data_IF_217564961788
#
_entry.id   IF_217564961788
#
_cell.length_a   1.000
_cell.length_b   1.000
_cell.length_c   1.000
_cell.angle_alpha   90.00
_cell.angle_beta   90.00
_cell.angle_gamma   90.00
#
_symmetry.space_group_name_H-M   'P 1'
#
loop_
_entity.id
_entity.type
_entity.pdbx_description
1 polymer ?
#
# COMPACT_ATOMS: atom_id res chain seq x y z
N UNK A 1 -83.01 -9.57 -38.46
CA UNK A 1 -81.54 -9.61 -39.16
C UNK A 1 -80.81 -8.50 -37.50
N UNK A 2 -80.00 -9.41 -36.66
CA UNK A 2 -79.28 -8.93 -35.79
C UNK A 2 -77.96 -8.53 -36.03
N UNK A 3 -77.19 -7.08 -35.53
CA UNK A 3 -75.82 -7.03 -36.32
C UNK A 3 -74.72 -7.77 -34.88
N UNK A 4 -74.23 -8.56 -35.72
CA UNK A 4 -72.98 -8.96 -35.25
C UNK A 4 -71.80 -8.18 -34.15
N UNK A 5 -72.10 -8.31 -32.74
CA UNK A 5 -70.53 -7.25 -32.49
C UNK A 5 -69.51 -7.79 -32.25
N UNK A 6 -68.88 -7.12 -33.54
CA UNK A 6 -66.71 -7.76 -33.38
C UNK A 6 -66.48 -7.02 -32.27
N UNK A 7 -65.46 -7.84 -31.24
CA UNK A 7 -64.84 -7.74 -30.14
C UNK A 7 -63.46 -7.39 -30.52
N UNK A 8 -63.05 -6.28 -30.81
CA UNK A 8 -61.38 -5.88 -30.86
C UNK A 8 -60.79 -5.88 -29.22
N UNK A 9 -59.48 -7.52 -29.45
CA UNK A 9 -58.51 -7.39 -28.57
C UNK A 9 -57.62 -6.35 -28.68
N UNK A 10 -57.61 -5.67 -28.08
CA UNK A 10 -55.98 -4.55 -28.00
C UNK A 10 -55.22 -5.51 -26.94
N UNK A 11 -54.27 -5.73 -27.06
CA UNK A 11 -53.09 -6.53 -26.63
C UNK A 11 -52.08 -5.63 -26.32
N UNK A 12 -51.96 -4.98 -25.06
CA UNK A 12 -51.15 -4.18 -24.71
C UNK A 12 -49.89 -4.57 -24.38
N UNK A 13 -48.49 -4.51 -25.03
CA UNK A 13 -47.50 -5.12 -24.40
C UNK A 13 -46.62 -4.14 -23.77
N UNK A 14 -46.95 -4.30 -22.47
CA UNK A 14 -45.60 -3.69 -21.69
C UNK A 14 -44.45 -4.18 -21.76
N UNK A 15 -43.67 -3.11 -22.41
CA UNK A 15 -42.21 -3.27 -22.55
C UNK A 15 -41.60 -2.43 -21.09
N UNK A 16 -40.96 -3.90 -20.15
CA UNK A 16 -40.95 -3.19 -19.17
C UNK A 16 -39.18 -2.56 -19.34
N UNK A 17 -38.78 -1.58 -19.08
CA UNK A 17 -37.80 -1.17 -19.45
C UNK A 17 -37.19 -1.03 -18.10
N UNK A 18 -35.73 -2.43 -18.04
CA UNK A 18 -34.75 -3.06 -17.39
C UNK A 18 -33.56 -1.47 -17.05
N UNK A 19 -34.02 -0.95 -16.20
CA UNK A 19 -32.37 0.13 -15.77
C UNK A 19 -31.86 -0.52 -15.14
N UNK A 20 -30.78 -0.98 -15.51
CA UNK A 20 -29.71 -1.25 -14.83
C UNK A 20 -29.19 -0.20 -14.12
N UNK A 21 -29.03 0.20 -12.77
CA UNK A 21 -28.63 0.87 -11.84
C UNK A 21 -26.84 0.59 -11.73
N UNK A 22 -26.11 0.93 -12.37
CA UNK A 22 -25.05 0.51 -12.45
C UNK A 22 -24.20 1.65 -11.26
N UNK A 23 -24.10 0.76 -10.04
CA UNK A 23 -23.27 1.42 -8.68
C UNK A 23 -22.07 1.76 -8.91
N UNK A 24 -21.97 3.23 -8.84
CA UNK A 24 -20.77 3.63 -9.35
C UNK A 24 -20.30 3.46 -7.57
N UNK A 25 -19.39 2.33 -7.69
CA UNK A 25 -18.52 2.42 -6.31
C UNK A 25 -17.26 3.33 -6.22
N UNK A 26 -17.66 4.14 -5.49
CA UNK A 26 -17.08 5.41 -4.99
C UNK A 26 -15.21 4.80 -4.88
N UNK A 27 -14.33 5.04 -5.30
CA UNK A 27 -13.15 4.33 -4.61
C UNK A 27 -12.89 4.87 -3.40
N UNK A 28 -12.57 4.29 -2.22
CA UNK A 28 -12.76 4.43 -0.82
C UNK A 28 -11.51 4.64 -0.65
N UNK A 29 -11.24 6.02 -0.01
CA UNK A 29 -9.47 6.46 0.16
C UNK A 29 -9.37 6.08 1.52
N UNK A 30 -8.23 5.38 1.40
CA UNK A 30 -7.91 4.54 2.71
C UNK A 30 -6.94 5.47 3.51
N UNK A 31 -6.91 5.70 4.52
CA UNK A 31 -6.07 5.90 5.70
C UNK A 31 -5.25 5.04 6.67
N UNK A 32 -4.00 4.83 6.67
CA UNK A 32 -3.69 3.55 7.48
C UNK A 32 -4.08 4.28 9.33
N UNK A 33 -4.31 3.20 10.01
CA UNK A 33 -4.52 2.75 11.28
C UNK A 33 -3.44 2.04 12.02
N UNK A 34 -3.83 2.05 13.65
CA UNK A 34 -2.65 1.40 14.16
C UNK A 34 -3.50 -0.51 13.76
N UNK A 35 -2.47 -1.38 13.57
CA UNK A 35 -3.38 -2.85 13.43
C UNK A 35 -4.08 -3.12 14.45
N UNK A 36 -3.99 -2.45 16.33
CA UNK A 36 -5.12 -3.29 16.90
C UNK A 36 -6.62 -2.09 16.97
N UNK A 37 -6.38 -1.74 16.05
CA UNK A 37 -7.80 -0.65 15.71
C UNK A 37 -8.24 -1.96 14.28
N UNK A 38 -7.96 -2.60 13.80
CA UNK A 38 -8.20 -3.58 12.42
C UNK A 38 -9.47 -4.18 12.67
N UNK A 39 -10.42 -3.67 12.16
CA UNK A 39 -11.68 -4.25 12.38
C UNK A 39 -12.19 -5.51 10.97
N UNK A 40 -11.28 -5.40 9.66
CA UNK A 40 -11.48 -6.29 8.88
C UNK A 40 -10.44 -6.51 7.92
N UNK A 41 -10.02 -7.13 7.19
CA UNK A 41 -8.77 -7.74 6.02
C UNK A 41 -8.46 -6.74 5.45
N UNK A 42 -8.99 -5.64 4.65
CA UNK A 42 -9.38 -4.55 3.69
C UNK A 42 -9.16 -3.36 4.37
N UNK A 43 -8.11 -2.83 4.16
CA UNK A 43 -7.31 -1.26 4.81
C UNK A 43 -5.99 -0.77 4.87
N UNK A 44 -5.43 -0.20 5.32
CA UNK A 44 -3.83 0.43 5.49
C UNK A 44 -3.88 -0.39 7.40
N UNK A 45 -2.43 -0.86 7.46
CA UNK A 45 -2.49 -1.38 8.99
C UNK A 45 -1.21 -1.16 9.51
N UNK A 46 -1.11 0.06 10.52
CA UNK A 46 0.29 -0.03 11.40
C UNK A 46 0.72 -1.01 11.84
N UNK A 47 2.10 -2.15 11.48
CA UNK A 47 2.48 -2.81 12.04
C UNK A 47 3.01 -2.73 12.98
N UNK A 48 3.99 -1.50 12.67
CA UNK A 48 5.09 -1.16 13.83
C UNK A 48 5.43 0.28 13.60
N UNK A 49 5.86 0.96 14.65
CA UNK A 49 6.58 1.81 14.58
C UNK A 49 7.69 2.66 15.40
N UNK A 50 9.35 2.36 14.86
CA UNK A 50 10.75 2.45 15.26
C UNK A 50 11.02 3.39 15.15
N UNK A 51 12.11 4.01 16.56
CA UNK A 51 12.70 5.05 15.82
C UNK A 51 14.28 4.40 15.83
N UNK A 52 14.57 4.70 14.72
CA UNK A 52 16.28 4.24 14.65
C UNK A 52 17.23 4.84 14.84
N UNK A 53 18.79 3.95 15.38
CA UNK A 53 19.66 4.79 15.57
C UNK A 53 20.37 5.88 14.65
N UNK A 54 21.07 5.97 15.03
CA UNK A 54 21.81 6.81 13.42
C UNK A 54 22.55 5.79 12.83
N UNK A 55 21.57 6.31 11.41
CA UNK A 55 21.74 5.38 10.10
C UNK A 55 23.53 5.45 9.86
N UNK A 56 23.68 4.05 8.82
CA UNK A 56 24.96 4.00 8.75
C UNK A 56 25.80 5.51 7.39
N UNK A 57 27.03 5.94 7.02
CA UNK A 57 27.11 6.46 6.53
C UNK A 57 27.07 5.86 5.02
N UNK A 58 26.48 4.78 4.86
CA UNK A 58 26.50 3.84 3.39
C UNK A 58 25.18 4.18 2.96
N UNK A 59 24.95 3.73 1.57
CA UNK A 59 24.03 3.14 1.09
C UNK A 59 23.18 2.54 2.17
N UNK A 60 22.02 2.61 2.48
CA UNK A 60 20.67 2.16 3.44
C UNK A 60 19.79 1.30 2.35
N UNK A 61 19.51 0.28 2.70
CA UNK A 61 18.57 -1.11 2.23
C UNK A 61 17.58 -1.29 3.53
N UNK A 62 16.52 -1.36 3.02
CA UNK A 62 14.85 -2.30 3.71
C UNK A 62 15.27 -3.84 3.06
N UNK A 63 15.42 -4.70 4.09
CA UNK A 63 15.98 -5.67 4.25
C UNK A 63 14.68 -6.40 5.04
N UNK A 64 13.96 -7.25 3.60
CA UNK A 64 12.91 -8.60 4.28
C UNK A 64 13.07 -10.03 4.43
N UNK A 65 13.39 -10.07 5.46
CA UNK A 65 13.34 -11.93 6.10
C UNK A 65 12.18 -12.12 6.93
N UNK A 66 12.03 -13.47 6.33
CA UNK A 66 10.94 -14.58 6.84
C UNK A 66 11.13 -15.41 8.08
N UNK A 67 10.58 -16.08 8.76
CA UNK A 67 10.88 -16.46 9.99
C UNK A 67 9.94 -17.80 10.30
N UNK A 68 9.70 -18.73 10.48
CA UNK A 68 8.86 -19.64 11.37
C UNK A 68 8.27 -19.76 12.35
N UNK A 69 8.89 -18.46 13.22
CA UNK A 69 8.25 -18.15 14.76
C UNK A 69 8.56 -16.63 14.34
N UNK A 70 7.28 -15.85 15.53
CA UNK A 70 8.62 -14.60 16.13
C UNK A 70 9.47 -15.08 17.06
N UNK A 71 9.66 -16.27 18.34
CA UNK A 71 11.13 -16.26 18.89
C UNK A 71 12.29 -16.34 17.80
N UNK A 72 11.88 -16.89 16.57
CA UNK A 72 13.26 -16.98 15.83
C UNK A 72 13.72 -15.63 15.49
N UNK A 73 12.60 -14.87 14.81
CA UNK A 73 12.88 -13.98 14.56
C UNK A 73 13.50 -12.34 15.40
N UNK A 74 12.92 -13.00 16.77
CA UNK A 74 13.52 -11.83 17.79
C UNK A 74 14.89 -12.07 18.06
N UNK A 75 15.14 -13.29 18.08
CA UNK A 75 16.70 -14.03 18.34
C UNK A 75 17.39 -13.67 17.34
N UNK A 76 16.74 -13.44 16.00
CA UNK A 76 17.61 -12.76 14.84
C UNK A 76 18.24 -11.41 14.74
N UNK A 77 17.05 -10.35 15.59
CA UNK A 77 16.98 -8.94 15.54
C UNK A 77 18.30 -8.66 15.56
N UNK A 78 18.17 -7.83 14.97
CA UNK A 78 19.40 -6.39 15.20
C UNK A 78 18.98 -4.96 15.21
N UNK A 79 19.88 -4.58 16.06
CA UNK A 79 19.35 -2.95 16.20
C UNK A 79 18.81 -2.31 15.79
N UNK A 80 18.42 -2.26 14.24
CA UNK A 80 17.50 -1.74 13.26
C UNK A 80 16.51 -2.58 13.15
N UNK A 81 16.46 -3.57 13.39
CA UNK A 81 15.35 -4.93 13.06
C UNK A 81 14.16 -4.86 13.56
N UNK A 82 12.98 -4.91 12.98
CA UNK A 82 11.87 -4.76 13.72
C UNK A 82 10.86 -6.05 13.48
N UNK A 83 10.85 -6.84 14.22
CA UNK A 83 9.99 -7.96 13.91
C UNK A 83 8.44 -8.02 14.12
N UNK A 84 7.76 -8.08 13.00
CA UNK A 84 6.12 -7.75 12.89
C UNK A 84 5.56 -9.40 12.26
N UNK A 85 4.09 -9.32 12.41
CA UNK A 85 3.12 -10.08 11.85
C UNK A 85 2.26 -9.78 10.75
N UNK A 86 2.95 -10.15 9.64
CA UNK A 86 1.50 -9.72 8.68
C UNK A 86 1.64 -10.43 7.66
N UNK A 87 0.37 -10.29 7.06
CA UNK A 87 -0.07 -11.24 5.61
C UNK A 87 0.48 -12.98 5.85
N UNK A 88 0.28 -12.99 7.21
CA UNK A 88 0.09 -14.58 7.29
C UNK A 88 2.00 -15.14 7.50
N UNK A 89 2.15 -13.66 7.44
CA UNK A 89 4.12 -14.80 8.24
C UNK A 89 4.42 -13.72 9.36
N UNK A 90 5.64 -14.01 9.80
CA UNK A 90 6.69 -13.49 10.27
C UNK A 90 7.22 -12.66 10.05
N UNK A 91 7.81 -11.36 9.78
CA UNK A 91 8.97 -10.92 9.05
C UNK A 91 9.91 -10.57 10.41
N UNK A 92 11.01 -9.94 9.59
CA UNK A 92 12.33 -9.30 10.08
C UNK A 92 12.30 -8.55 9.13
N UNK A 93 12.24 -7.45 9.37
CA UNK A 93 12.52 -5.50 8.81
C UNK A 93 13.17 -5.55 9.27
N UNK A 94 14.58 -4.98 8.70
CA UNK A 94 15.89 -4.14 9.09
C UNK A 94 16.08 -3.50 7.76
N UNK A 95 16.78 -2.04 8.43
CA UNK A 95 17.59 -0.90 7.55
C UNK A 95 18.73 -0.92 8.23
N UNK A 96 19.46 -1.51 6.97
CA UNK A 96 21.13 -1.99 7.07
C UNK A 96 21.69 -1.25 5.76
N UNK A 97 23.37 -1.83 5.54
CA UNK A 97 23.93 -1.56 4.31
C UNK A 97 23.44 -2.69 2.90
N UNK A 98 23.69 -2.69 2.20
CA UNK A 98 23.66 -3.40 1.02
C UNK A 98 24.30 -4.80 1.32
N UNK A 99 24.07 -5.90 0.91
CA UNK A 99 23.81 -7.91 1.72
C UNK A 99 23.43 -7.47 2.74
N UNK A 100 23.70 -6.95 3.28
CA UNK A 100 23.28 -7.43 5.04
C UNK A 100 22.42 -8.25 5.23
N UNK A 101 22.78 -9.70 6.08
CA UNK A 101 21.75 -10.62 6.56
C UNK A 101 21.75 -10.74 7.44
N UNK A 102 20.98 -11.11 8.50
CA UNK A 102 20.46 -11.71 9.66
C UNK A 102 20.89 -13.48 10.00
N UNK A 103 21.24 -13.59 10.97
CA UNK A 103 21.17 -15.24 11.55
C UNK A 103 19.68 -16.04 11.18
N UNK A 104 19.99 -16.97 10.19
CA UNK A 104 18.96 -17.63 9.82
C UNK A 104 17.54 -16.84 8.99
N UNK A 105 16.49 -18.02 9.10
CA UNK A 105 15.25 -16.97 8.00
C UNK A 105 15.70 -17.01 6.63
N UNK A 106 14.58 -16.61 5.39
CA UNK A 106 15.13 -16.89 4.47
C UNK A 106 14.50 -15.51 3.77
N UNK A 107 15.47 -14.50 2.96
CA UNK A 107 15.54 -13.39 2.72
C UNK A 107 14.66 -13.35 1.37
N UNK A 108 13.23 -12.22 1.34
CA UNK A 108 12.78 -12.79 0.32
C UNK A 108 12.91 -11.17 -0.23
N UNK A 109 13.46 -10.06 0.15
CA UNK A 109 13.61 -9.15 -0.61
C UNK A 109 14.79 -7.86 0.26
N UNK A 110 15.63 -7.34 -0.83
CA UNK A 110 16.65 -6.38 -0.19
C UNK A 110 16.24 -4.99 -1.30
N UNK A 111 15.45 -4.18 -0.80
CA UNK A 111 14.63 -2.75 -1.35
C UNK A 111 15.52 -1.86 -1.22
N UNK A 112 16.15 -0.90 -2.31
CA UNK A 112 17.18 0.36 -2.11
C UNK A 112 17.81 0.28 -3.01
N UNK A 113 18.41 1.42 -3.50
CA UNK A 113 19.33 2.39 -2.14
C UNK A 113 17.94 3.06 -1.61
N UNK A 114 17.80 3.55 -0.78
CA UNK A 114 16.69 4.27 0.10
C UNK A 114 17.24 5.77 0.49
N UNK A 115 16.59 6.66 -0.27
CA UNK A 115 17.43 7.96 -0.58
C UNK A 115 16.94 8.79 0.95
N UNK A 116 18.00 8.46 1.77
CA UNK A 116 18.56 9.19 2.74
C UNK A 116 18.75 10.39 2.97
N UNK A 117 19.30 11.21 3.67
CA UNK A 117 19.79 12.26 4.12
C UNK A 117 20.65 12.41 5.40
N UNK A 118 22.14 12.29 5.46
CA UNK A 118 22.92 11.72 6.51
C UNK A 118 22.85 12.61 7.70
N UNK A 119 22.21 13.91 7.78
CA UNK A 119 22.07 14.69 8.89
C UNK A 119 20.37 14.27 9.59
N UNK A 120 19.70 13.71 9.13
CA UNK A 120 18.35 13.09 9.74
C UNK A 120 18.47 12.19 10.50
N UNK A 121 17.84 12.32 11.61
CA UNK A 121 17.48 11.36 12.56
C UNK A 121 15.95 10.65 12.24
N UNK A 122 16.36 9.27 12.28
CA UNK A 122 15.07 8.25 11.25
C UNK A 122 14.30 8.11 12.10
N UNK A 123 12.87 8.02 12.02
CA UNK A 123 11.87 6.50 12.39
C UNK A 123 11.03 6.30 11.40
N UNK A 124 10.84 4.52 11.47
CA UNK A 124 10.55 3.74 10.58
C UNK A 124 9.21 3.58 11.50
N UNK A 125 8.21 4.02 9.95
CA UNK A 125 6.79 3.22 10.25
C UNK A 125 6.04 2.08 9.24
N UNK A 126 6.32 0.81 9.59
CA UNK A 126 5.84 -0.47 8.93
C UNK A 126 4.46 -0.32 9.05
N UNK A 127 3.76 -0.89 7.53
CA UNK A 127 2.82 -1.06 7.42
C UNK A 127 2.43 -1.97 6.32
N UNK A 128 0.89 -2.91 6.70
CA UNK A 128 0.70 -3.82 5.65
C UNK A 128 -0.83 -3.14 5.19
N UNK A 129 -0.93 -3.15 3.74
CA UNK A 129 -1.61 -2.45 3.30
C UNK A 129 -2.53 -3.56 2.07
N UNK A 130 -3.71 -3.58 2.74
CA UNK A 130 -4.77 -4.48 1.53
C UNK A 130 -6.09 -3.85 0.79
N UNK A 131 -5.64 -3.72 -0.67
CA UNK A 131 -6.55 -2.97 -1.30
C UNK A 131 -7.04 -3.81 -2.27
N UNK A 132 -8.47 -3.57 -2.68
CA UNK A 132 -9.05 -3.94 -3.99
C UNK A 132 -8.71 -3.29 -4.90
N UNK A 133 -9.06 -3.81 -6.42
CA UNK A 133 -8.67 -3.00 -7.26
C UNK A 133 -9.76 -1.76 -7.04
N UNK A 134 -9.06 -0.73 -7.63
CA UNK A 134 -9.37 1.23 -7.36
C UNK A 134 -9.58 1.74 -6.06
N UNK A 135 -9.22 1.29 -4.75
CA UNK A 135 -9.09 1.76 -3.50
C UNK A 135 -7.52 2.74 -4.00
N UNK A 136 -7.67 3.58 -2.98
CA UNK A 136 -6.64 4.27 -2.96
C UNK A 136 -6.16 5.47 -1.64
N UNK A 137 -4.81 5.23 -1.81
CA UNK A 137 -4.59 6.72 -0.04
C UNK A 137 -4.73 7.70 -1.23
N UNK A 138 -4.93 8.68 0.03
CA UNK A 138 -4.92 10.37 -0.28
C UNK A 138 -3.84 11.06 -0.77
N UNK A 139 -3.71 11.77 -1.51
CA UNK A 139 -3.02 12.72 -1.78
C UNK A 139 -2.35 13.39 -0.37
N UNK A 140 -0.67 12.53 -0.42
CA UNK A 140 0.01 13.04 0.54
C UNK A 140 1.36 13.20 0.42
N UNK A 141 2.38 13.44 1.57
CA UNK A 141 3.83 13.86 1.39
C UNK A 141 4.33 12.71 3.08
N UNK A 142 5.79 12.38 2.73
CA UNK A 142 6.21 12.39 4.03
C UNK A 142 7.48 13.32 3.96
N UNK A 143 8.06 12.90 4.90
CA UNK A 143 9.78 13.51 5.08
C UNK A 143 10.96 13.10 4.93
N UNK A 144 10.36 12.38 4.48
CA UNK A 144 11.68 10.73 4.01
C UNK A 144 11.22 9.78 2.89
N UNK A 145 12.00 8.67 2.40
CA UNK A 145 11.70 8.24 1.49
C UNK A 145 10.67 6.93 1.73
N UNK A 146 9.72 6.78 1.09
CA UNK A 146 8.21 5.42 1.12
C UNK A 146 8.86 4.36 -0.04
N UNK A 147 8.46 3.30 0.52
CA UNK A 147 8.98 2.08 0.07
C UNK A 147 8.23 0.94 0.02
N UNK A 148 7.59 0.19 -1.28
CA UNK A 148 6.97 -1.26 -1.24
C UNK A 148 7.24 -2.31 -1.61
N UNK A 149 7.00 -3.28 -0.92
CA UNK A 149 6.86 -4.46 -0.86
C UNK A 149 6.09 -4.97 -1.58
N UNK A 150 5.13 -5.60 -3.09
CA UNK A 150 4.39 -6.10 -3.11
C UNK A 150 4.12 -7.39 -3.29
N UNK A 151 3.27 -7.85 -2.73
CA UNK A 151 2.99 -9.40 -2.00
C UNK A 151 1.97 -9.77 -3.29
N UNK A 152 1.06 -9.23 -3.46
CA UNK A 152 -0.02 -9.59 -4.36
C UNK A 152 -0.68 -8.38 -5.02
N UNK A 153 -0.93 -8.48 -6.43
CA UNK A 153 -1.99 -7.41 -7.40
C UNK A 153 -0.84 -6.34 -7.61
N UNK A 154 -1.41 -4.95 -7.62
CA UNK A 154 -0.40 -4.12 -8.41
C UNK A 154 -0.70 -2.72 -7.41
N UNK A 155 0.37 -2.24 -7.49
CA UNK A 155 0.39 -0.91 -7.21
C UNK A 155 0.77 0.56 -7.56
N UNK A 156 -0.08 1.52 -8.21
CA UNK A 156 0.58 2.24 -8.73
C UNK A 156 0.67 3.50 -8.09
N UNK A 157 1.93 4.50 -8.03
CA UNK A 157 1.90 5.18 -7.61
C UNK A 157 2.18 6.50 -8.47
N UNK A 158 1.39 8.02 -7.93
CA UNK A 158 1.14 9.20 -9.09
C UNK A 158 2.01 9.79 -8.08
N UNK A 159 3.32 10.51 -8.82
CA UNK A 159 3.75 11.35 -8.16
C UNK A 159 3.98 12.93 -9.55
N UNK A 160 4.47 14.23 -8.62
CA UNK A 160 4.31 15.20 -9.98
C UNK A 160 5.46 14.90 -10.78
N UNK A 161 6.37 13.90 -11.05
CA UNK A 161 7.32 13.36 -12.10
C UNK A 161 6.65 12.08 -12.64
N UNK A 162 5.30 11.47 -12.20
CA UNK A 162 4.67 10.74 -13.53
C UNK A 162 4.42 9.56 -12.81
N UNK A 163 4.33 8.20 -13.13
CA UNK A 163 3.22 7.26 -12.70
C UNK A 163 5.08 5.98 -12.20
N UNK A 164 4.63 5.28 -11.34
CA UNK A 164 5.41 4.18 -11.01
C UNK A 164 4.83 2.92 -10.63
N UNK A 165 4.85 1.73 -10.96
CA UNK A 165 4.35 0.41 -10.75
C UNK A 165 4.96 -0.91 -10.26
N UNK A 166 4.30 -0.96 -9.16
CA UNK A 166 4.93 -2.13 -8.74
C UNK A 166 4.13 -3.23 -8.52
N UNK A 167 4.69 -4.36 -9.12
CA UNK A 167 3.69 -6.46 -9.01
C UNK A 167 4.66 -6.59 -8.43
N UNK A 168 4.15 -8.01 -7.91
CA UNK A 168 4.50 -9.09 -6.84
C UNK A 168 5.72 -9.59 -7.87
N UNK A 169 6.52 -10.00 -7.12
CA UNK A 169 7.75 -10.02 -7.78
C UNK A 169 8.31 -9.78 -8.76
N UNK A 170 8.25 -8.17 -8.83
CA UNK A 170 8.53 -7.36 -9.74
C UNK A 170 9.40 -6.20 -9.30
N UNK A 171 9.20 -4.64 -9.99
CA UNK A 171 10.11 -4.19 -9.32
C UNK A 171 10.14 -3.18 -8.10
N UNK A 172 10.74 -3.07 -7.55
CA UNK A 172 10.72 -1.79 -6.23
C UNK A 172 10.07 -1.13 -6.77
N UNK A 173 9.45 -0.01 -5.36
CA UNK A 173 8.78 1.10 -5.72
C UNK A 173 9.44 2.04 -4.91
N UNK A 174 9.82 2.91 -4.76
CA UNK A 174 10.59 3.66 -3.72
C UNK A 174 10.47 5.35 -4.03
N UNK A 175 10.05 6.23 -2.98
CA UNK A 175 9.80 7.71 -3.67
C UNK A 175 10.97 8.40 -2.49
N UNK A 176 11.34 9.10 -3.19
CA UNK A 176 12.04 10.42 -1.45
C UNK A 176 10.96 10.72 -1.31
N UNK A 177 11.67 11.53 0.31
CA UNK A 177 10.45 12.23 0.99
C UNK A 177 10.37 13.49 -0.07
N UNK A 178 9.33 14.42 0.28
CA UNK A 178 9.07 15.81 0.15
C UNK A 178 8.09 16.09 -1.33
N UNK A 179 8.16 14.97 -2.23
CA UNK A 179 6.84 15.52 -3.11
C UNK A 179 5.31 14.55 -2.94
N UNK A 180 4.09 15.20 -2.96
CA UNK A 180 3.50 14.62 -3.12
C UNK A 180 3.14 13.27 -3.84
N UNK A 181 2.43 12.42 -3.25
CA UNK A 181 1.93 11.50 -3.70
C UNK A 181 0.19 10.87 -3.63
N UNK A 182 0.29 10.24 -4.65
CA UNK A 182 -1.26 9.20 -4.49
C UNK A 182 -1.16 7.89 -5.25
N UNK A 183 -1.62 6.85 -4.53
CA UNK A 183 -1.62 5.41 -4.61
C UNK A 183 -2.84 5.37 -5.07
N UNK A 184 -3.02 3.93 -6.26
CA UNK A 184 -4.32 3.34 -6.22
C UNK A 184 -3.69 1.76 -6.18
N UNK A 185 -4.36 1.03 -5.96
CA UNK A 185 -4.58 -0.66 -6.15
C UNK A 185 -4.90 -0.58 -8.18
N UNK A 186 -4.17 -0.99 -8.66
CA UNK A 186 -4.44 -1.39 -9.47
C UNK A 186 -4.68 -2.57 -10.38
N UNK A 187 -4.70 -3.24 -11.61
CA UNK A 187 -4.81 -4.64 -11.68
C UNK A 187 -6.35 -5.44 -11.63
N UNK A 188 -6.30 -6.47 -11.26
CA UNK A 188 -7.42 -7.33 -11.26
C UNK A 188 -7.71 -7.78 -9.93
N UNK A 189 -6.27 -8.25 -9.35
CA UNK A 189 -6.48 -8.93 -7.85
C UNK A 189 -6.19 -7.98 -7.21
N UNK A 190 -6.40 -8.23 -5.76
CA UNK A 190 -6.66 -7.57 -4.66
C UNK A 190 -5.26 -7.44 -3.96
N UNK A 191 -5.04 -6.31 -4.49
CA UNK A 191 -3.54 -5.69 -3.47
C UNK A 191 -2.89 -5.82 -2.23
N UNK A 192 -1.87 -6.97 -1.89
CA UNK A 192 -1.12 -6.89 -0.61
C UNK A 192 0.46 -6.66 -0.71
N UNK A 193 0.55 -5.61 0.63
CA UNK A 193 2.17 -5.12 0.42
C UNK A 193 2.25 -4.78 1.57
N UNK A 194 3.79 -5.40 1.81
CA UNK A 194 4.48 -4.59 2.99
C UNK A 194 4.93 -3.24 2.84
N UNK A 195 4.65 -2.04 3.18
CA UNK A 195 5.14 -0.22 3.47
C UNK A 195 6.08 -0.21 4.13
N UNK A 196 6.46 0.82 3.95
CA UNK A 196 7.96 1.41 4.98
C UNK A 196 7.81 2.80 4.69
N UNK A 197 7.88 3.61 5.69
CA UNK A 197 7.79 5.09 5.64
C UNK A 197 9.09 5.55 6.47
N UNK A 198 10.18 5.63 5.81
CA UNK A 198 11.43 6.17 6.69
C UNK A 198 11.27 7.85 6.66
N UNK A 199 10.90 8.37 8.03
CA UNK A 199 10.89 10.00 8.09
C UNK A 199 11.42 10.35 8.86
N UNK A 200 11.63 11.66 8.99
CA UNK A 200 12.37 12.20 10.01
C UNK A 200 11.40 12.07 11.47
N UNK A 201 12.46 11.56 12.67
CA UNK A 201 11.75 11.47 13.39
C UNK A 201 11.07 12.42 14.15
N UNK A 202 11.44 14.04 14.07
CA UNK A 202 10.88 15.01 14.34
C UNK A 202 9.37 15.50 13.59
N UNK A 203 8.95 14.59 12.58
CA UNK A 203 7.77 15.08 11.98
C UNK A 203 7.23 14.14 11.65
N UNK A 204 5.63 13.92 11.75
CA UNK A 204 4.70 13.11 11.58
C UNK A 204 4.83 12.26 10.13
N UNK A 205 4.87 10.95 9.79
CA UNK A 205 5.01 9.87 9.01
C UNK A 205 4.25 10.25 7.74
N UNK A 206 3.18 10.83 8.15
CA UNK A 206 2.57 11.58 6.63
C UNK A 206 1.57 12.67 6.85
N UNK A 207 1.74 13.73 5.87
CA UNK A 207 1.14 14.94 6.10
C UNK A 207 -0.06 15.05 4.58
N UNK A 208 -0.91 15.58 4.93
CA UNK A 208 -1.50 15.35 3.49
C UNK A 208 -1.36 16.84 2.63
N UNK A 209 -1.53 16.04 1.75
CA UNK A 209 -0.77 17.09 0.66
C UNK A 209 -2.68 17.77 -0.50
N UNK A 210 -3.10 19.10 -0.13
CA UNK A 210 -4.14 19.48 -0.54
C UNK A 210 -3.94 20.19 -1.61
N UNK A 211 -2.89 20.61 -1.39
CA UNK A 211 -2.21 21.95 -2.62
C UNK A 211 -1.87 21.11 -3.76
N UNK A 212 -2.09 19.78 -3.84
CA UNK A 212 -1.50 18.57 -5.32
C UNK A 212 -2.97 17.66 -5.45
N UNK A 213 -3.53 17.64 -6.53
CA UNK A 213 -4.06 16.85 -7.14
C UNK A 213 -3.68 15.68 -8.32
N UNK A 214 -3.62 14.68 -8.06
CA UNK A 214 -3.14 13.67 -8.89
C UNK A 214 -3.91 13.65 -10.32
N UNK A 215 -3.03 13.88 -11.33
CA UNK A 215 -3.44 13.70 -13.07
C UNK A 215 -4.15 12.87 -13.59
N UNK A 216 -4.68 11.52 -12.77
CA UNK A 216 -5.17 10.21 -12.97
C UNK A 216 -3.96 9.03 -13.99
N UNK A 217 -2.93 9.09 -13.56
CA UNK A 217 -2.26 8.06 -14.33
C UNK A 217 -2.28 6.69 -14.02
N UNK A 218 -3.01 6.47 -12.83
CA UNK A 218 -2.86 5.07 -11.80
C UNK A 218 -4.58 5.04 -12.50
N UNK A 219 -5.25 5.27 -13.27
CA UNK A 219 -6.59 5.15 -13.40
C UNK A 219 -6.72 3.81 -14.82
N UNK A 220 -7.47 2.98 -14.42
CA UNK A 220 -7.45 1.55 -15.27
C UNK A 220 -7.79 1.58 -16.32
#
# INVERSE_FOLDING_TARGET
MKPSKRRINVWITLTGLVVALVASHKASAQICRPVSERTGELGCWITAHTVLEQLPSQSIFWHLDTYPTRAAAEAAQGPRGTVVESLGKVWLLTIEGAGWRPSGGDRIAEIGPLPVTAATNYSAQYMEAIFTPGMTAPAHRHSGPEAWYTVAGETCLETPAGKMVGRAGGSQVIVPGGPPMHLTATGTEIRRALVLILHDAAQPPTTPAPDWAPKGLCRN
#
